data_IF_335762861518
#
_entry.id   IF_335762861518
#
_cell.length_a   1.000
_cell.length_b   1.000
_cell.length_c   1.000
_cell.angle_alpha   90.00
_cell.angle_beta   90.00
_cell.angle_gamma   90.00
#
_symmetry.space_group_name_H-M   'P 1'
#
loop_
_entity.id
_entity.type
_entity.pdbx_description
1 polymer ?
#
# COMPACT_ATOMS: atom_id res chain seq x y z
N UNK A 1 -24.17 -39.40 -17.17
CA UNK A 1 -22.86 -40.13 -17.31
C UNK A 1 -21.70 -39.83 -15.93
N UNK A 2 -20.94 -40.54 -15.27
CA UNK A 2 -20.12 -40.27 -14.20
C UNK A 2 -18.51 -39.89 -14.95
N UNK A 3 -17.99 -39.11 -15.11
CA UNK A 3 -16.66 -38.73 -15.77
C UNK A 3 -15.88 -39.64 -15.51
N UNK A 4 -15.36 -40.68 -16.37
CA UNK A 4 -13.99 -41.42 -16.27
C UNK A 4 -13.07 -41.01 -15.45
N UNK A 5 -12.73 -39.62 -15.62
CA UNK A 5 -11.67 -38.64 -15.30
C UNK A 5 -12.45 -37.73 -14.36
N UNK A 6 -11.24 -37.96 -12.93
CA UNK A 6 -11.98 -36.44 -12.20
C UNK A 6 -10.27 -35.99 -11.37
N UNK A 7 -10.46 -35.10 -11.38
CA UNK A 7 -9.85 -33.71 -10.55
C UNK A 7 -9.07 -34.60 -9.41
N UNK A 8 -7.78 -34.53 -8.50
CA UNK A 8 -7.38 -34.71 -7.65
C UNK A 8 -8.23 -33.75 -6.58
N UNK A 9 -8.44 -34.77 -5.65
CA UNK A 9 -9.62 -34.24 -3.93
C UNK A 9 -8.70 -32.82 -3.67
N UNK A 10 -7.92 -32.64 -3.90
CA UNK A 10 -6.78 -31.34 -2.97
C UNK A 10 -7.17 -29.80 -3.77
N UNK A 11 -7.97 -30.04 -4.79
CA UNK A 11 -8.24 -28.71 -5.43
C UNK A 11 -9.60 -28.51 -5.66
N UNK A 12 -10.54 -29.47 -5.03
CA UNK A 12 -12.09 -29.35 -4.76
C UNK A 12 -12.56 -28.10 -4.50
N UNK A 13 -13.04 -27.62 -4.97
CA UNK A 13 -13.40 -26.10 -4.33
C UNK A 13 -12.83 -24.67 -4.54
N UNK A 14 -11.79 -24.92 -5.33
CA UNK A 14 -10.69 -23.55 -5.23
C UNK A 14 -10.32 -23.63 -6.59
N UNK A 15 -11.57 -24.03 -7.22
CA UNK A 15 -11.67 -23.43 -9.15
C UNK A 15 -12.12 -21.53 -9.39
N UNK A 16 -12.91 -21.67 -8.59
CA UNK A 16 -13.54 -20.04 -8.68
C UNK A 16 -12.00 -19.24 -8.18
N UNK A 17 -12.10 -17.92 -9.23
CA UNK A 17 -10.88 -17.33 -8.62
C UNK A 17 -11.62 -15.63 -9.16
N UNK A 18 -11.71 -14.97 -8.07
CA UNK A 18 -12.40 -13.14 -7.87
C UNK A 18 -11.98 -12.34 -9.29
N UNK A 19 -10.49 -12.62 -9.60
CA UNK A 19 -9.76 -11.92 -10.31
C UNK A 19 -10.00 -11.96 -12.00
N UNK A 20 -10.66 -13.33 -12.23
CA UNK A 20 -10.64 -13.67 -13.63
C UNK A 20 -12.02 -13.03 -14.00
N UNK A 21 -12.92 -12.59 -12.77
CA UNK A 21 -14.17 -12.00 -13.00
C UNK A 21 -13.79 -10.32 -13.09
N UNK A 22 -13.16 -9.87 -12.01
CA UNK A 22 -12.82 -8.31 -11.95
C UNK A 22 -12.10 -7.68 -13.26
N UNK A 23 -11.12 -8.66 -13.65
CA UNK A 23 -10.31 -8.33 -15.13
C UNK A 23 -11.34 -8.04 -16.30
N UNK A 24 -12.00 -9.01 -15.90
CA UNK A 24 -13.15 -8.56 -17.51
C UNK A 24 -14.57 -7.76 -17.38
N UNK A 25 -14.69 -7.20 -16.33
CA UNK A 25 -15.45 -6.18 -15.92
C UNK A 25 -13.99 -4.91 -16.28
N UNK A 26 -13.21 -4.71 -16.13
CA UNK A 26 -12.26 -3.63 -16.40
C UNK A 26 -11.46 -3.86 -17.97
N UNK A 27 -12.23 -4.84 -18.68
CA UNK A 27 -11.65 -4.80 -20.12
C UNK A 27 -11.69 -3.63 -21.17
N UNK A 28 -12.74 -3.34 -21.00
CA UNK A 28 -13.49 -1.90 -21.40
C UNK A 28 -12.22 -0.64 -21.36
N UNK A 29 -11.60 -0.40 -22.63
CA UNK A 29 -10.65 0.05 -22.40
C UNK A 29 -11.12 2.10 -21.84
N UNK A 30 -12.66 2.13 -22.09
CA UNK A 30 -12.94 3.34 -21.62
C UNK A 30 -13.46 3.79 -20.13
N UNK A 31 -13.02 2.21 -19.28
CA UNK A 31 -12.94 2.38 -17.94
C UNK A 31 -11.78 2.90 -17.40
N UNK A 32 -11.64 3.52 -16.40
CA UNK A 32 -10.46 3.90 -15.43
C UNK A 32 -10.58 2.42 -14.51
N UNK A 33 -9.37 1.92 -14.53
CA UNK A 33 -9.33 0.65 -13.90
C UNK A 33 -8.00 1.19 -12.28
N UNK A 34 -9.18 1.81 -11.48
CA UNK A 34 -8.62 1.56 -9.74
C UNK A 34 -8.65 0.71 -8.85
N UNK A 35 -9.08 -0.78 -9.32
CA UNK A 35 -9.35 -1.83 -8.67
C UNK A 35 -8.35 -2.95 -8.69
N UNK A 36 -7.15 -3.01 -9.84
CA UNK A 36 -5.96 -3.77 -9.70
C UNK A 36 -5.02 -3.13 -8.99
N UNK A 37 -3.77 -3.31 -8.39
CA UNK A 37 -2.53 -3.00 -7.62
C UNK A 37 -1.68 -2.97 -8.98
N UNK A 38 -2.10 -2.62 -9.96
CA UNK A 38 -1.64 -2.44 -11.50
C UNK A 38 -0.79 -0.86 -11.62
N UNK A 39 0.23 -0.45 -10.92
CA UNK A 39 0.85 1.29 -11.40
C UNK A 39 0.42 1.26 -12.85
N UNK A 40 -0.09 2.34 -12.72
CA UNK A 40 -0.55 2.43 -14.68
C UNK A 40 0.20 3.93 -14.73
N UNK A 41 0.74 4.61 -14.07
CA UNK A 41 1.18 6.54 -13.82
C UNK A 41 2.65 6.48 -15.17
N UNK A 42 2.09 7.95 -15.78
CA UNK A 42 2.38 8.94 -16.37
C UNK A 42 1.83 10.12 -15.75
N UNK A 43 2.52 11.28 -15.17
CA UNK A 43 1.75 12.59 -14.55
C UNK A 43 1.09 13.18 -16.21
N UNK A 44 -0.02 14.00 -15.80
CA UNK A 44 -0.70 15.35 -17.02
C UNK A 44 0.33 16.09 -17.57
N UNK A 45 0.72 16.30 -19.23
CA UNK A 45 1.99 16.49 -19.60
C UNK A 45 2.02 18.14 -19.46
N UNK A 46 1.24 19.04 -19.29
CA UNK A 46 0.88 19.83 -19.24
C UNK A 46 1.41 20.51 -17.84
N UNK A 47 1.16 20.24 -16.66
CA UNK A 47 1.09 20.18 -15.19
C UNK A 47 3.04 19.82 -14.76
N UNK A 48 3.44 18.91 -15.63
CA UNK A 48 4.85 18.44 -15.63
C UNK A 48 5.57 19.57 -16.48
N UNK A 49 4.88 20.35 -17.35
CA UNK A 49 5.62 21.17 -18.41
C UNK A 49 5.43 22.70 -17.73
N UNK A 50 4.08 22.84 -17.14
CA UNK A 50 4.04 24.13 -16.20
C UNK A 50 5.37 24.22 -15.04
N UNK A 51 5.02 23.27 -14.50
CA UNK A 51 5.74 23.00 -13.37
C UNK A 51 7.19 23.48 -13.61
N UNK A 52 8.03 22.57 -14.70
CA UNK A 52 9.12 22.47 -15.34
C UNK A 52 9.82 24.06 -15.68
N UNK A 53 8.70 25.11 -16.47
CA UNK A 53 9.10 25.97 -16.80
C UNK A 53 8.84 27.28 -15.29
N UNK A 54 7.99 26.82 -14.24
CA UNK A 54 7.79 27.92 -12.96
C UNK A 54 9.17 27.71 -12.11
N UNK A 55 9.45 26.68 -12.42
CA UNK A 55 10.98 26.09 -11.80
C UNK A 55 11.94 26.67 -11.83
N UNK A 56 12.08 27.10 -13.28
CA UNK A 56 13.47 27.95 -13.78
C UNK A 56 13.20 29.41 -13.69
N UNK A 57 12.20 30.24 -13.08
CA UNK A 57 12.35 31.71 -13.00
C UNK A 57 12.36 31.85 -11.53
N UNK A 58 13.40 32.02 -11.34
CA UNK A 58 14.09 32.65 -9.93
C UNK A 58 13.57 33.26 -8.79
N UNK A 59 12.53 33.98 -9.31
CA UNK A 59 11.58 34.59 -8.37
C UNK A 59 10.65 34.10 -7.35
N UNK A 60 9.86 32.99 -8.90
CA UNK A 60 8.97 32.25 -8.50
C UNK A 60 9.60 30.61 -6.99
N UNK A 61 10.50 30.94 -6.86
CA UNK A 61 11.31 29.97 -6.08
C UNK A 61 11.53 30.52 -4.71
N UNK A 62 10.84 32.33 -4.61
CA UNK A 62 11.24 32.84 -3.43
C UNK A 62 9.72 32.98 -2.88
N UNK A 63 9.72 33.34 -1.40
CA UNK A 63 8.46 33.81 -0.66
C UNK A 63 7.09 34.57 -1.77
N UNK A 64 6.45 34.14 -1.78
CA UNK A 64 4.73 34.80 -2.10
C UNK A 64 4.14 35.71 -1.08
N UNK A 65 2.66 36.23 -1.50
CA UNK A 65 2.14 37.03 -0.41
C UNK A 65 1.36 35.84 0.10
N UNK A 66 1.28 36.03 1.79
CA UNK A 66 0.71 34.75 2.58
C UNK A 66 -0.42 34.65 2.52
N UNK A 67 -1.37 35.20 2.09
CA UNK A 67 -3.28 34.96 2.27
C UNK A 67 -3.16 34.04 0.69
N UNK A 68 -2.43 33.65 0.09
CA UNK A 68 -2.11 33.23 -1.37
C UNK A 68 -1.72 34.08 -2.37
N UNK A 69 -0.92 32.88 -3.57
CA UNK A 69 -0.82 33.73 -4.57
C UNK A 69 -1.61 34.21 -5.57
N UNK A 70 -1.20 35.98 -5.63
CA UNK A 70 -2.18 37.00 -6.24
C UNK A 70 -2.38 36.01 -7.70
N UNK A 71 -1.93 35.16 -8.28
CA UNK A 71 -2.13 34.52 -9.82
C UNK A 71 -3.22 33.60 -9.62
N UNK A 72 -3.13 32.60 -8.26
CA UNK A 72 -3.89 31.32 -8.15
C UNK A 72 -5.26 32.15 -6.97
N UNK A 73 -5.44 33.07 -6.54
CA UNK A 73 -6.25 33.73 -5.73
C UNK A 73 -7.44 34.68 -6.23
N UNK A 74 -6.71 35.00 -7.59
CA UNK A 74 -7.36 35.39 -8.66
C UNK A 74 -8.32 34.38 -9.52
N UNK A 75 -7.46 33.37 -10.03
CA UNK A 75 -7.98 32.10 -10.94
C UNK A 75 -9.16 31.61 -9.82
N UNK A 76 -9.02 31.64 -8.56
CA UNK A 76 -10.02 30.94 -7.74
C UNK A 76 -11.09 32.29 -7.64
N UNK A 77 -11.00 33.44 -7.78
CA UNK A 77 -11.99 34.51 -7.66
C UNK A 77 -13.02 34.60 -9.19
N UNK A 78 -11.80 34.48 -10.07
CA UNK A 78 -12.89 34.15 -11.38
C UNK A 78 -13.39 32.96 -11.20
N UNK A 79 -13.25 31.53 -10.98
CA UNK A 79 -14.02 30.44 -11.15
C UNK A 79 -14.96 30.42 -10.17
N UNK A 80 -15.05 31.03 -8.66
CA UNK A 80 -15.53 31.74 -8.21
C UNK A 80 -16.84 32.03 -8.13
N UNK A 81 -16.57 33.51 -8.76
CA UNK A 81 -17.98 34.34 -9.31
C UNK A 81 -18.49 33.76 -10.58
N UNK A 82 -18.21 33.13 -11.30
CA UNK A 82 -19.15 31.73 -11.88
C UNK A 82 -20.22 31.26 -11.41
N UNK A 83 -20.16 30.66 -10.10
CA UNK A 83 -20.20 29.79 -9.27
C UNK A 83 -21.64 31.21 -8.29
N UNK A 84 -21.15 31.83 -8.00
CA UNK A 84 -21.50 32.53 -6.64
C UNK A 84 -22.41 34.03 -7.49
N UNK A 85 -22.48 34.33 -8.61
CA UNK A 85 -22.54 35.47 -9.31
C UNK A 85 -22.99 36.69 -8.72
N UNK A 86 -21.71 36.72 -8.03
CA UNK A 86 -21.12 38.23 -7.37
C UNK A 86 -19.85 38.11 -7.37
N UNK A 87 -19.36 39.36 -7.25
CA UNK A 87 -17.97 39.85 -7.43
C UNK A 87 -17.39 39.23 -6.48
N UNK A 88 -15.87 38.34 -6.15
CA UNK A 88 -14.93 38.20 -5.31
C UNK A 88 -13.76 38.44 -5.23
N UNK A 89 -13.59 39.79 -4.47
CA UNK A 89 -12.22 40.57 -4.03
C UNK A 89 -11.65 38.98 -3.97
N UNK A 90 -10.60 39.07 -4.57
CA UNK A 90 -8.77 37.63 -4.19
C UNK A 90 -7.91 38.44 -3.25
N UNK A 91 -8.52 39.99 -3.24
CA UNK A 91 -7.68 39.87 -1.79
C UNK A 91 -7.69 39.81 -0.68
N UNK A 92 -9.25 39.95 -0.11
CA UNK A 92 -9.70 40.15 0.90
C UNK A 92 -11.07 38.57 1.08
N UNK A 93 -11.55 38.27 0.37
CA UNK A 93 -12.46 37.48 0.04
C UNK A 93 -11.71 35.96 -0.10
N UNK A 94 -10.69 35.40 -0.56
CA UNK A 94 -9.60 34.76 -0.79
C UNK A 94 -8.81 34.27 0.32
N UNK A 95 -8.73 33.73 1.41
CA UNK A 95 -7.58 32.89 1.72
C UNK A 95 -7.37 31.58 1.53
N UNK A 96 -6.42 31.55 0.87
CA UNK A 96 -5.42 30.32 0.63
C UNK A 96 -5.49 29.50 2.02
N UNK A 97 -6.19 29.14 2.60
CA UNK A 97 -5.62 27.73 3.58
C UNK A 97 -5.50 26.58 3.43
N UNK A 98 -4.68 25.62 4.43
CA UNK A 98 -5.15 23.98 4.62
C UNK A 98 -6.29 24.16 4.88
N UNK A 99 -7.09 22.86 4.94
CA UNK A 99 -8.21 22.34 5.62
C UNK A 99 -7.90 21.94 6.95
N UNK A 100 -8.92 22.04 7.95
CA UNK A 100 -8.62 21.66 9.52
C UNK A 100 -9.96 20.96 9.53
N UNK A 101 -9.12 19.28 10.55
CA UNK A 101 -9.68 18.71 10.82
C UNK A 101 -11.64 18.06 11.09
N UNK A 102 -12.21 17.44 10.42
CA UNK A 102 -13.38 16.36 11.44
C UNK A 102 -12.14 15.19 11.03
N UNK A 103 -12.60 14.47 12.38
CA UNK A 103 -11.60 13.19 12.75
C UNK A 103 -11.67 12.23 11.76
N UNK A 104 -10.39 12.30 10.35
CA UNK A 104 -10.77 11.48 9.49
C UNK A 104 -10.57 9.76 9.69
N UNK A 105 -11.57 8.92 9.09
CA UNK A 105 -10.88 7.54 9.62
C UNK A 105 -9.32 7.01 9.43
N UNK A 106 -8.87 6.47 9.86
CA UNK A 106 -7.68 6.03 9.49
C UNK A 106 -7.81 4.35 9.52
N UNK A 107 -6.52 4.00 8.59
CA UNK A 107 -6.69 2.28 8.79
C UNK A 107 -5.99 2.11 10.33
N UNK A 108 -5.68 2.68 11.32
CA UNK A 108 -5.01 3.40 12.69
C UNK A 108 -6.47 2.97 13.39
N UNK A 109 -7.48 3.15 13.03
CA UNK A 109 -8.72 2.97 13.89
C UNK A 109 -9.03 1.75 14.04
N UNK A 110 -8.58 0.93 12.92
CA UNK A 110 -9.16 -0.67 12.82
C UNK A 110 -8.04 -1.32 13.53
N UNK A 111 -8.28 -2.12 15.12
CA UNK A 111 -7.86 -2.60 15.55
C UNK A 111 -8.08 -3.71 16.22
N UNK A 112 -6.97 -4.96 16.19
CA UNK A 112 -7.18 -6.50 16.54
C UNK A 112 -7.62 -6.15 17.99
N UNK A 113 -8.76 -6.99 18.22
CA UNK A 113 -9.51 -7.66 19.39
C UNK A 113 -8.44 -8.32 20.02
N UNK A 114 -7.76 -8.38 21.02
CA UNK A 114 -7.03 -9.19 21.99
C UNK A 114 -7.55 -10.69 22.68
N UNK A 115 -8.81 -10.16 22.82
CA UNK A 115 -9.28 -11.17 23.73
C UNK A 115 -10.24 -12.00 22.66
N UNK A 116 -10.37 -11.72 21.46
CA UNK A 116 -10.81 -12.53 20.38
C UNK A 116 -9.86 -13.07 19.66
N UNK A 117 -8.77 -12.77 19.35
CA UNK A 117 -7.49 -13.34 18.46
C UNK A 117 -7.47 -14.00 19.62
N UNK A 118 -7.50 -14.33 20.48
CA UNK A 118 -6.58 -15.22 21.56
C UNK A 118 -7.30 -16.76 21.37
N UNK A 119 -8.85 -16.28 21.63
CA UNK A 119 -10.30 -17.05 21.78
C UNK A 119 -10.09 -18.43 19.80
N UNK A 120 -9.32 -17.99 19.33
CA UNK A 120 -9.17 -18.62 17.88
C UNK A 120 -7.55 -19.56 18.00
N UNK A 121 -6.51 -19.14 19.35
CA UNK A 121 -5.85 -19.87 19.48
C UNK A 121 -5.89 -21.63 20.34
N UNK A 122 -5.72 -22.78 19.98
CA UNK A 122 -5.90 -24.10 20.36
C UNK A 122 -4.51 -24.70 20.05
N UNK A 123 -4.77 -25.97 20.64
CA UNK A 123 -3.59 -27.42 20.06
C UNK A 123 -3.52 -27.49 18.87
N UNK A 124 -4.69 -27.50 17.30
CA UNK A 124 -4.70 -27.58 16.49
C UNK A 124 -4.57 -26.66 15.68
N UNK A 125 -3.66 -25.27 16.05
CA UNK A 125 -2.91 -24.20 15.67
C UNK A 125 -1.81 -24.42 15.02
N UNK A 126 -1.76 -24.61 13.57
CA UNK A 126 -0.19 -24.45 13.05
C UNK A 126 0.36 -23.47 12.83
N UNK A 127 -0.26 -22.30 12.22
CA UNK A 127 0.52 -21.44 12.26
C UNK A 127 -1.08 -19.70 12.07
N UNK A 128 -0.27 -18.70 12.40
CA UNK A 128 -1.49 -17.63 11.94
C UNK A 128 -0.29 -17.13 10.86
N UNK A 129 -1.64 -16.07 10.06
CA UNK A 129 -0.93 -15.07 8.21
C UNK A 129 -1.25 -14.10 9.28
N UNK A 130 -0.04 -13.16 8.96
CA UNK A 130 0.16 -11.95 9.47
C UNK A 130 0.64 -11.18 8.23
N UNK A 131 -0.47 -9.79 7.43
CA UNK A 131 -0.12 -9.38 6.26
C UNK A 131 0.28 -7.75 7.29
N UNK A 132 1.43 -7.10 7.00
CA UNK A 132 1.55 -5.63 7.28
C UNK A 132 2.82 -4.96 6.49
N UNK A 133 2.44 -3.88 6.26
CA UNK A 133 1.34 -2.85 5.85
C UNK A 133 0.32 -3.83 5.26
N UNK A 134 -0.81 -4.09 5.41
CA UNK A 134 -2.10 -4.56 5.37
C UNK A 134 -2.52 -4.54 4.22
N UNK A 135 -3.10 -5.55 3.04
CA UNK A 135 -4.02 -5.27 1.82
C UNK A 135 -5.22 -5.98 1.76
N UNK A 136 -6.68 -5.42 2.11
CA UNK A 136 -6.65 -3.90 1.13
C UNK A 136 -6.22 -2.95 2.02
N UNK A 137 -6.72 -3.01 3.60
CA UNK A 137 -7.05 -1.41 4.36
C UNK A 137 -5.68 -0.89 4.68
N UNK A 138 -4.64 -0.92 3.73
CA UNK A 138 -3.80 -0.21 4.42
C UNK A 138 -2.92 -0.08 5.87
N UNK A 139 -3.23 -0.84 7.05
CA UNK A 139 -2.95 -0.67 7.97
C UNK A 139 -1.39 -1.38 8.45
N UNK A 140 -1.04 -0.57 8.75
CA UNK A 140 0.38 -0.67 9.60
C UNK A 140 0.36 -1.32 11.20
N UNK A 141 0.90 -2.40 11.37
CA UNK A 141 0.60 -2.83 12.97
C UNK A 141 1.25 -2.34 14.14
N UNK A 142 0.96 -1.58 14.78
CA UNK A 142 1.75 -1.38 15.81
C UNK A 142 2.05 -2.27 16.42
N UNK A 143 3.27 -1.65 17.47
CA UNK A 143 4.38 -2.12 18.38
C UNK A 143 3.67 -3.49 19.15
N UNK A 144 2.78 -3.18 19.78
CA UNK A 144 1.45 -3.05 20.56
C UNK A 144 0.50 -4.60 19.99
N UNK A 145 0.24 -4.35 18.67
CA UNK A 145 -0.48 -5.49 18.33
C UNK A 145 0.35 -6.58 17.81
N UNK A 146 1.72 -6.40 17.38
CA UNK A 146 2.81 -7.45 16.65
C UNK A 146 3.10 -8.46 18.82
N UNK A 147 3.15 -7.52 19.46
CA UNK A 147 3.54 -8.34 20.37
C UNK A 147 2.79 -8.98 21.58
N UNK A 148 0.80 -8.74 21.27
CA UNK A 148 -0.26 -9.71 21.28
C UNK A 148 0.07 -11.11 20.18
N UNK A 149 0.15 -11.03 18.70
CA UNK A 149 0.26 -11.73 18.05
C UNK A 149 1.55 -12.67 18.58
N UNK A 150 2.72 -12.18 18.94
CA UNK A 150 3.87 -13.12 19.19
C UNK A 150 3.62 -13.89 20.60
N UNK A 151 3.42 -13.02 21.31
CA UNK A 151 3.06 -13.69 23.05
C UNK A 151 1.88 -14.86 22.97
N UNK A 152 0.94 -14.65 21.58
CA UNK A 152 0.47 -16.18 21.61
C UNK A 152 0.84 -17.24 20.48
N UNK A 153 1.59 -16.63 19.89
CA UNK A 153 2.77 -17.88 18.93
C UNK A 153 3.83 -18.06 20.18
N UNK A 154 4.12 -17.97 20.93
CA UNK A 154 4.96 -18.46 21.77
C UNK A 154 4.18 -19.32 22.68
N UNK A 155 2.84 -18.91 23.13
CA UNK A 155 2.14 -19.70 24.23
C UNK A 155 2.20 -20.88 23.79
N UNK A 156 1.29 -21.16 22.95
CA UNK A 156 0.62 -21.92 21.68
C UNK A 156 1.63 -22.88 20.65
N UNK A 157 2.88 -22.63 20.72
CA UNK A 157 3.69 -23.08 19.77
C UNK A 157 3.47 -23.07 18.46
N UNK A 158 3.04 -22.05 18.16
CA UNK A 158 2.39 -21.90 16.45
C UNK A 158 3.72 -21.22 15.65
N UNK A 159 3.40 -21.00 14.17
CA UNK A 159 4.23 -20.57 13.48
C UNK A 159 3.44 -19.59 13.02
N UNK A 160 4.17 -18.14 12.91
CA UNK A 160 4.10 -16.69 12.04
C UNK A 160 4.41 -17.30 10.84
N UNK A 161 3.52 -16.99 9.89
CA UNK A 161 3.58 -16.67 8.36
C UNK A 161 3.80 -15.13 7.68
N UNK A 162 4.62 -13.65 8.15
CA UNK A 162 4.36 -12.73 7.60
C UNK A 162 4.48 -12.32 6.68
N UNK A 163 3.41 -11.90 5.81
CA UNK A 163 3.58 -11.22 4.73
C UNK A 163 3.92 -9.58 4.47
N UNK A 164 5.02 -9.09 4.27
CA UNK A 164 5.64 -8.22 4.47
C UNK A 164 5.61 -7.15 3.08
N UNK A 165 5.27 -7.62 2.42
CA UNK A 165 5.58 -7.24 0.32
C UNK A 165 5.66 -5.75 0.58
N UNK A 166 4.66 -4.86 1.39
CA UNK A 166 5.14 -3.53 1.54
C UNK A 166 5.36 -2.86 2.76
N UNK A 167 6.54 -3.72 2.78
CA UNK A 167 7.42 -2.96 3.88
C UNK A 167 8.23 -1.61 3.71
N UNK A 168 8.12 -1.35 2.57
CA UNK A 168 9.04 0.11 2.44
C UNK A 168 8.28 1.11 2.04
N UNK A 169 6.69 1.21 1.65
CA UNK A 169 5.27 1.65 1.60
C UNK A 169 4.59 2.20 3.00
N UNK A 170 5.24 3.06 3.58
CA UNK A 170 4.71 3.16 5.23
C UNK A 170 4.76 4.59 5.12
N UNK A 171 3.61 5.52 5.49
CA UNK A 171 3.75 6.90 5.38
C UNK A 171 4.19 7.91 6.49
N UNK A 172 4.25 8.88 6.63
CA UNK A 172 4.56 9.71 7.55
C UNK A 172 3.75 9.44 9.60
N UNK A 173 4.62 9.08 10.04
CA UNK A 173 4.03 9.36 11.58
C UNK A 173 4.31 7.31 11.96
N UNK A 174 4.29 6.84 10.76
CA UNK A 174 4.24 5.57 11.15
C UNK A 174 5.53 4.65 10.89
N UNK A 175 5.60 3.82 11.35
CA UNK A 175 6.79 2.72 10.91
C UNK A 175 6.66 1.02 11.05
N UNK A 176 7.29 0.62 9.74
CA UNK A 176 7.52 -0.50 9.82
C UNK A 176 8.07 -1.94 10.96
N UNK A 177 7.24 -2.40 11.60
CA UNK A 177 8.20 -3.55 12.65
C UNK A 177 7.28 -4.79 12.19
N UNK A 178 9.14 -5.51 12.16
CA UNK A 178 9.00 -6.87 11.04
C UNK A 178 8.49 -7.98 12.81
N UNK A 179 7.28 -8.29 12.90
CA UNK A 179 7.16 -9.50 14.37
C UNK A 179 8.49 -10.90 14.26
N UNK A 180 9.50 -10.99 13.50
CA UNK A 180 10.32 -11.99 13.32
C UNK A 180 11.13 -10.81 14.12
N UNK A 181 11.49 -9.75 14.76
CA UNK A 181 12.35 -9.22 15.11
C UNK A 181 12.25 -9.22 16.80
N UNK A 182 10.71 -10.02 17.30
CA UNK A 182 10.25 -9.49 18.52
C UNK A 182 11.26 -10.82 19.59
N UNK A 183 11.11 -10.96 20.39
CA UNK A 183 11.81 -12.11 21.55
C UNK A 183 11.35 -13.15 21.37
N UNK A 184 12.19 -14.10 20.97
CA UNK A 184 11.51 -15.62 20.48
C UNK A 184 11.41 -15.42 19.29
N UNK A 185 10.91 -14.81 18.55
CA UNK A 185 9.53 -14.68 16.97
C UNK A 185 10.79 -15.31 15.55
N UNK A 186 11.57 -15.38 16.03
CA UNK A 186 12.66 -15.67 15.28
C UNK A 186 12.82 -17.36 14.49
N UNK A 187 12.64 -17.69 15.61
CA UNK A 187 12.39 -19.14 15.81
C UNK A 187 11.35 -19.97 15.13
N UNK A 188 10.19 -19.10 15.02
CA UNK A 188 9.10 -19.43 14.64
C UNK A 188 8.26 -18.80 13.18
N UNK A 189 9.23 -17.63 12.76
CA UNK A 189 8.32 -16.81 11.47
C UNK A 189 9.29 -17.38 10.45
N UNK A 190 8.41 -16.96 9.63
CA UNK A 190 8.94 -16.83 8.18
C UNK A 190 8.16 -15.65 7.19
N UNK A 191 8.96 -14.64 7.10
CA UNK A 191 8.75 -13.15 6.36
C UNK A 191 8.73 -13.21 5.15
N UNK A 192 7.93 -12.88 4.52
CA UNK A 192 7.93 -12.73 3.13
C UNK A 192 8.10 -11.49 2.53
N UNK A 193 8.53 -11.12 1.08
CA UNK A 193 8.92 -9.62 0.70
C UNK A 193 8.89 -10.10 -1.20
N UNK A 194 9.18 -9.19 -1.65
CA UNK A 194 8.74 -9.32 -2.81
C UNK A 194 9.22 -8.03 -3.43
N UNK A 195 10.28 -8.37 -5.01
CA UNK A 195 10.84 -7.52 -5.96
C UNK A 195 9.06 -6.43 -6.76
N UNK A 196 8.08 -7.37 -7.12
CA UNK A 196 7.35 -6.38 -7.69
C UNK A 196 6.64 -5.18 -6.76
N UNK A 197 6.95 -5.36 -5.51
CA UNK A 197 6.31 -4.16 -4.62
C UNK A 197 7.43 -3.01 -4.15
N UNK A 198 8.62 -3.63 -3.74
CA UNK A 198 9.47 -2.60 -3.53
C UNK A 198 9.98 -2.74 -4.79
N UNK A 199 9.90 -2.91 -5.76
CA UNK A 199 10.53 -1.85 -7.19
C UNK A 199 9.79 -1.65 -8.27
N UNK A 200 7.96 -1.83 -7.67
CA UNK A 200 7.05 -1.48 -8.51
C UNK A 200 7.49 -1.87 -9.91
N UNK A 201 7.80 -3.03 -9.86
CA UNK A 201 7.91 -4.45 -11.12
C UNK A 201 7.35 -5.76 -11.10
N UNK A 202 5.84 -5.20 -11.05
CA UNK A 202 5.19 -6.44 -10.67
C UNK A 202 5.03 -7.75 -11.58
N UNK A 203 5.40 -7.40 -12.63
CA UNK A 203 5.51 -8.21 -13.71
C UNK A 203 6.93 -9.22 -13.90
N UNK A 204 7.80 -9.06 -13.20
CA UNK A 204 9.14 -9.55 -12.79
C UNK A 204 8.76 -11.19 -11.69
N UNK A 205 7.76 -10.59 -11.16
CA UNK A 205 7.14 -12.38 -10.20
C UNK A 205 8.01 -12.70 -9.34
N UNK A 206 9.18 -12.28 -8.87
CA UNK A 206 9.91 -12.55 -8.02
C UNK A 206 9.90 -11.79 -6.31
N UNK A 207 10.27 -12.78 -5.48
CA UNK A 207 10.20 -12.81 -4.03
C UNK A 207 11.11 -13.41 -2.82
N UNK A 208 11.00 -13.26 -1.66
CA UNK A 208 11.57 -14.50 -1.34
C UNK A 208 11.12 -14.77 0.39
N UNK A 209 11.86 -15.75 0.90
CA UNK A 209 11.18 -16.26 2.30
C UNK A 209 12.84 -16.16 3.23
N UNK A 210 12.08 -15.23 4.20
CA UNK A 210 13.47 -15.25 5.38
C UNK A 210 13.05 -16.07 6.63
N UNK A 211 13.84 -16.80 7.48
CA UNK A 211 13.33 -16.94 8.00
C UNK A 211 14.39 -18.45 8.78
N UNK A 212 14.29 -19.17 10.21
CA UNK A 212 15.25 -19.71 10.27
C UNK A 212 15.65 -21.24 9.92
N UNK A 213 16.71 -21.91 9.78
CA UNK A 213 17.48 -23.20 8.96
C UNK A 213 15.96 -24.02 8.89
N UNK A 214 15.83 -24.30 10.29
CA UNK A 214 14.75 -25.48 10.29
C UNK A 214 13.53 -25.21 10.10
N UNK A 215 12.80 -23.83 9.41
CA UNK A 215 11.96 -23.74 8.85
C UNK A 215 11.90 -24.18 7.31
N UNK A 216 12.89 -22.76 6.77
CA UNK A 216 13.61 -22.71 5.34
C UNK A 216 13.71 -23.76 4.60
N UNK A 217 14.16 -25.31 5.11
CA UNK A 217 14.09 -26.29 4.65
C UNK A 217 13.24 -27.06 4.16
N UNK A 218 12.04 -26.62 4.84
CA UNK A 218 10.99 -26.92 4.69
C UNK A 218 10.45 -26.37 2.64
N UNK A 219 10.44 -25.58 3.00
CA UNK A 219 10.31 -24.49 1.58
C UNK A 219 11.09 -25.02 0.62
N UNK A 220 12.56 -25.03 0.73
CA UNK A 220 13.52 -25.34 -0.17
C UNK A 220 13.17 -26.67 -0.88
N UNK A 221 12.52 -28.15 0.49
CA UNK A 221 12.04 -29.12 -0.27
C UNK A 221 10.80 -29.05 -1.15
N UNK A 222 10.08 -28.29 -0.59
CA UNK A 222 8.80 -27.85 -1.95
C UNK A 222 9.11 -27.03 -3.26
N UNK A 223 10.28 -26.01 -3.24
CA UNK A 223 10.50 -25.36 -4.44
C UNK A 223 11.45 -26.30 -5.61
N UNK A 224 12.54 -26.96 -5.03
CA UNK A 224 13.18 -28.44 -6.03
C UNK A 224 12.02 -29.58 -6.10
N UNK A 225 11.13 -29.78 -5.51
CA UNK A 225 9.93 -30.60 -6.28
C UNK A 225 9.05 -29.81 -6.80
N UNK A 226 8.85 -28.65 -6.85
CA UNK A 226 7.73 -27.56 -8.11
C UNK A 226 8.50 -27.10 -9.05
N UNK A 227 9.18 -26.18 -8.55
CA UNK A 227 9.64 -24.92 -9.83
C UNK A 227 10.78 -25.42 -10.19
N UNK A 228 11.59 -26.05 -9.51
CA UNK A 228 13.46 -25.84 -9.06
C UNK A 228 14.03 -24.46 -8.92
N UNK A 229 13.83 -23.86 -10.04
CA UNK A 229 14.77 -22.55 -10.26
C UNK A 229 13.82 -21.24 -10.40
N UNK A 230 14.08 -19.82 -9.63
CA UNK A 230 13.59 -18.93 -10.87
C UNK A 230 14.18 -18.61 -11.97
N UNK A 231 13.87 -17.24 -12.48
CA UNK A 231 14.51 -17.17 -13.88
C UNK A 231 16.12 -15.89 -13.34
N UNK A 232 17.01 -16.28 -13.78
CA UNK A 232 18.06 -16.19 -13.81
C UNK A 232 18.42 -14.50 -14.05
N UNK A 233 18.20 -13.90 -14.85
CA UNK A 233 18.51 -12.33 -15.86
C UNK A 233 17.83 -11.95 -14.42
N UNK A 234 16.19 -11.82 -14.08
CA UNK A 234 15.61 -11.02 -13.54
C UNK A 234 16.40 -10.94 -11.87
N UNK A 235 16.61 -12.37 -11.39
CA UNK A 235 17.31 -12.42 -10.05
C UNK A 235 18.80 -11.46 -10.48
N UNK A 236 19.11 -11.47 -10.89
CA UNK A 236 20.35 -10.66 -11.18
C UNK A 236 20.45 -9.29 -11.56
N UNK A 237 19.63 -8.85 -12.27
CA UNK A 237 18.85 -7.24 -12.19
C UNK A 237 18.35 -6.87 -11.00
N UNK A 238 17.39 -7.82 -10.21
CA UNK A 238 17.07 -7.60 -8.63
C UNK A 238 18.19 -7.23 -7.69
N UNK A 239 19.20 -8.05 -8.09
CA UNK A 239 20.09 -8.06 -7.08
C UNK A 239 21.38 -6.88 -7.11
N UNK A 240 21.56 -6.54 -8.66
CA UNK A 240 22.11 -5.17 -9.01
C UNK A 240 21.35 -3.98 -8.28
N UNK A 241 19.80 -3.87 -8.42
CA UNK A 241 19.09 -2.89 -8.11
C UNK A 241 19.09 -2.48 -6.76
N UNK A 242 18.86 -3.96 -5.69
CA UNK A 242 19.37 -3.56 -4.40
C UNK A 242 20.38 -3.37 -4.07
N UNK A 243 21.58 -3.59 -4.55
CA UNK A 243 22.91 -3.00 -3.68
C UNK A 243 23.34 -1.58 -4.56
N UNK A 244 22.11 -1.02 -5.71
CA UNK A 244 22.18 0.24 -5.55
C UNK A 244 21.27 1.36 -4.46
N UNK A 245 20.61 0.77 -4.00
CA UNK A 245 19.78 1.27 -3.42
C UNK A 245 20.19 1.26 -1.53
N UNK A 246 20.37 0.21 -1.14
CA UNK A 246 21.48 -1.03 -0.12
C UNK A 246 22.80 0.42 0.31
N UNK A 247 23.71 0.93 -1.08
CA UNK A 247 24.56 1.72 -0.77
C UNK A 247 24.07 3.02 -0.34
N UNK A 248 22.74 3.74 -0.72
CA UNK A 248 22.30 4.84 -0.33
C UNK A 248 21.05 4.67 0.72
N UNK A 249 20.97 3.91 1.56
CA UNK A 249 19.98 3.78 2.44
C UNK A 249 19.15 5.47 3.37
N UNK A 250 20.45 5.79 3.76
CA UNK A 250 20.22 6.97 4.24
C UNK A 250 19.88 8.42 3.53
N UNK A 251 20.00 8.17 2.05
CA UNK A 251 19.85 9.44 1.30
C UNK A 251 18.22 9.35 1.08
N UNK A 252 17.44 10.47 0.83
CA UNK A 252 16.23 10.87 0.46
C UNK A 252 15.77 10.47 -1.02
N UNK A 253 16.68 9.97 -1.98
CA UNK A 253 16.87 9.83 -3.28
C UNK A 253 16.92 8.53 -3.11
N UNK A 254 17.24 7.18 -2.25
CA UNK A 254 16.72 5.76 -2.11
C UNK A 254 15.16 5.57 -2.48
N UNK A 255 15.16 4.56 -3.12
CA UNK A 255 13.65 4.07 -3.83
C UNK A 255 13.10 3.48 -2.71
N UNK A 256 13.50 3.19 -1.62
CA UNK A 256 12.67 2.65 -0.16
C UNK A 256 12.36 4.08 0.69
N UNK A 257 12.69 5.23 0.28
CA UNK A 257 12.38 6.30 0.94
C UNK A 257 11.37 6.98 0.01
N UNK A 258 12.30 7.45 -1.58
CA UNK A 258 11.72 8.25 -2.51
C UNK A 258 10.00 8.02 -2.87
N UNK A 259 10.08 6.69 -2.78
CA UNK A 259 8.63 5.56 -3.41
C UNK A 259 7.36 6.26 -2.18
N UNK A 260 7.92 6.10 -0.90
CA UNK A 260 6.30 6.11 -0.14
C UNK A 260 6.42 7.69 -0.28
N UNK A 261 7.07 8.82 0.03
CA UNK A 261 7.00 9.92 -0.32
C UNK A 261 5.76 10.34 -1.12
N UNK A 262 6.12 10.03 -2.41
CA UNK A 262 5.71 10.14 -3.64
C UNK A 262 3.81 9.74 -3.58
N UNK A 263 3.90 8.32 -3.05
CA UNK A 263 2.47 8.08 -2.98
C UNK A 263 2.18 8.28 -2.15
N UNK A 264 2.83 9.36 -1.01
CA UNK A 264 2.02 9.81 0.24
C UNK A 264 0.85 11.24 -0.81
N UNK A 265 1.89 11.39 -1.29
CA UNK A 265 0.74 12.65 -2.07
C UNK A 265 -0.34 12.36 -3.00
N UNK A 266 -0.18 11.35 -3.38
CA UNK A 266 -0.99 10.44 -4.40
C UNK A 266 -1.97 10.18 -3.47
N UNK A 267 -1.91 9.45 -2.24
CA UNK A 267 -2.79 8.97 -1.08
C UNK A 267 -3.71 10.27 -1.00
N UNK A 268 -3.21 11.29 -0.75
CA UNK A 268 -4.13 12.52 0.01
C UNK A 268 -4.73 13.06 -1.06
N UNK A 269 -3.96 12.93 -2.47
CA UNK A 269 -5.22 13.27 -3.79
C UNK A 269 -6.02 12.29 -3.65
N UNK A 270 -6.11 11.01 -3.74
CA UNK A 270 -7.01 10.08 -3.36
C UNK A 270 -8.20 10.32 -3.05
N UNK A 271 -7.92 10.56 -1.30
CA UNK A 271 -8.75 11.15 -0.53
C UNK A 271 -9.70 12.13 -0.51
N UNK A 272 -9.04 13.10 -1.27
CA UNK A 272 -10.08 14.23 -1.40
C UNK A 272 -10.55 14.03 -2.70
N UNK A 273 -10.39 13.24 -3.83
CA UNK A 273 -11.14 13.03 -4.90
C UNK A 273 -12.36 12.22 -4.35
N UNK A 274 -12.23 11.28 -3.63
CA UNK A 274 -13.00 9.92 -2.84
C UNK A 274 -14.42 11.01 -2.12
N UNK A 275 -13.86 11.76 -1.09
CA UNK A 275 -14.59 12.60 -0.27
C UNK A 275 -15.53 13.56 -0.99
N UNK A 276 -14.96 14.09 -2.34
CA UNK A 276 -15.32 15.01 -3.23
C UNK A 276 -16.92 14.52 -4.35
N UNK A 277 -17.38 12.89 -4.09
CA UNK A 277 -17.66 12.43 -4.31
C UNK A 277 -19.11 11.69 -3.73
N UNK A 278 -18.63 12.02 -2.35
CA UNK A 278 -19.31 11.36 -1.26
C UNK A 278 -19.15 10.29 -0.70
N UNK A 279 -17.98 9.68 -0.86
CA UNK A 279 -17.31 8.16 -0.68
C UNK A 279 -16.74 8.85 1.21
N UNK A 280 -16.65 7.49 1.69
CA UNK A 280 -16.36 7.84 2.99
C UNK A 280 -14.53 6.97 3.03
N UNK A 281 -13.44 7.74 2.64
CA UNK A 281 -12.33 7.00 2.44
C UNK A 281 -11.12 6.68 3.87
N UNK A 282 -10.99 5.32 4.00
CA UNK A 282 -10.37 5.51 5.46
C UNK A 282 -8.73 5.75 4.96
N UNK A 283 -8.21 6.60 5.11
CA UNK A 283 -6.88 6.58 5.24
C UNK A 283 -5.79 5.49 6.07
N UNK A 284 -4.92 5.48 4.58
CA UNK A 284 -4.60 4.10 4.93
C UNK A 284 -3.01 4.48 5.71
N UNK A 285 -2.33 3.92 6.33
CA UNK A 285 -1.19 4.03 6.89
C UNK A 285 0.44 3.82 6.34
N UNK A 286 -0.03 2.69 5.49
CA UNK A 286 1.12 1.89 4.89
C UNK A 286 0.25 1.64 3.28
N UNK A 287 1.11 0.98 2.50
CA UNK A 287 0.17 0.02 1.05
C UNK A 287 0.28 0.97 -0.16
N UNK A 288 -0.52 1.17 -0.71
CA UNK A 288 -1.02 1.88 -1.85
C UNK A 288 -2.29 1.63 -2.48
N UNK A 289 -3.41 1.03 -1.33
CA UNK A 289 -5.17 1.06 -1.70
C UNK A 289 -5.51 1.65 -0.86
N UNK A 290 -6.41 2.57 -1.23
CA UNK A 290 -7.44 2.42 0.04
C UNK A 290 -9.28 2.46 -0.46
N UNK A 291 -9.72 2.17 1.01
CA UNK A 291 -10.82 1.26 1.22
C UNK A 291 -11.90 2.57 1.05
N UNK A 292 -12.90 2.86 0.54
CA UNK A 292 -14.06 3.81 0.59
C UNK A 292 -15.23 3.07 1.06
N UNK A 293 -15.90 3.44 2.52
CA UNK A 293 -17.14 3.34 2.29
C UNK A 293 -18.27 3.89 1.83
N UNK A 294 -18.93 2.95 1.06
CA UNK A 294 -20.21 3.20 0.04
C UNK A 294 -21.50 3.56 0.47
N UNK A 295 -21.57 2.82 2.06
CA UNK A 295 -22.88 2.94 2.56
C UNK A 295 -23.65 4.39 2.43
N UNK A 296 -23.40 5.19 1.96
CA UNK A 296 -23.96 6.49 1.72
C UNK A 296 -24.88 6.48 0.23
N UNK A 297 -24.33 5.52 -0.90
CA UNK A 297 -24.97 5.79 -1.89
C UNK A 297 -26.01 5.46 -2.48
N UNK A 298 -26.38 4.25 -1.12
CA UNK A 298 -27.88 3.40 -1.36
C UNK A 298 -27.53 2.56 -2.41
N UNK A 299 -26.80 1.26 -2.54
CA UNK A 299 -25.83 0.47 -3.46
C UNK A 299 -26.53 -0.23 -2.22
#
# INVERSE_FOLDING_TARGET
MSLKFKNAKRIEGLDSNVWTEFTKLAADPSVVNLGQGLPDISPPVYVKEELSKIAAIDNLNQYTRGFGHPSLVKALSCLYEKFYQNQINPNEEILVTKPVDGKKCSSSDWTLDPQELASKFNSKTKAIILNTPHNPLGKVYTKEELQVIADLCIKYDTLCISDEVYEWLVYTGNKHFKIATFPGMWERTITIGSAGKTFSVTGWKLGWSIGPKHLIKHLQTVQQNTVYTCATPLQEALAQALWIDIKRMDDPECYFNSLPKELEVKRDRMVHLLESVGLKPIVPDGGYFIIADVSLLGL
#
